data_IF_355765659244
#
_entry.id   IF_355765659244
#
_cell.length_a   1.000
_cell.length_b   1.000
_cell.length_c   1.000
_cell.angle_alpha   90.00
_cell.angle_beta   90.00
_cell.angle_gamma   90.00
#
_symmetry.space_group_name_H-M   'P 1'
#
loop_
_entity.id
_entity.type
_entity.pdbx_description
1 polymer ?
#
# COMPACT_ATOMS: atom_id res chain seq x y z
N UNK A 1 -23.25 -12.81 5.69
CA UNK A 1 -22.96 -12.60 7.14
C UNK A 1 -22.77 -10.97 7.55
N UNK A 2 -23.33 -9.85 8.49
CA UNK A 2 -22.87 -8.93 9.21
C UNK A 2 -21.73 -8.33 9.05
N UNK A 3 -21.37 -7.76 8.17
CA UNK A 3 -20.26 -6.70 8.21
C UNK A 3 -19.66 -6.49 9.53
N UNK A 4 -18.76 -6.17 10.28
CA UNK A 4 -17.80 -5.74 11.14
C UNK A 4 -17.51 -4.18 10.78
N UNK A 5 -17.46 -3.59 11.90
CA UNK A 5 -17.19 -2.14 11.87
C UNK A 5 -15.69 -2.33 12.66
N UNK A 6 -14.54 -1.85 11.87
CA UNK A 6 -13.23 -1.68 12.82
C UNK A 6 -13.25 -0.48 13.85
N UNK A 7 -12.83 -0.51 14.70
CA UNK A 7 -12.69 0.35 16.02
C UNK A 7 -11.79 1.07 15.69
N UNK A 8 -11.74 2.40 16.23
CA UNK A 8 -10.51 2.84 15.92
C UNK A 8 -9.26 2.71 16.74
N UNK A 9 -9.46 1.80 17.73
CA UNK A 9 -8.41 1.37 19.32
C UNK A 9 -7.58 -0.04 18.27
N UNK A 10 -8.56 -0.52 16.89
CA UNK A 10 -7.80 -1.68 16.32
C UNK A 10 -6.86 -0.96 15.03
N UNK A 11 -6.68 0.23 15.07
CA UNK A 11 -5.65 1.52 14.21
C UNK A 11 -4.45 1.64 14.96
N UNK A 12 -3.09 1.62 14.23
CA UNK A 12 -2.09 1.82 14.64
C UNK A 12 -1.22 2.56 13.48
N UNK A 13 -0.49 3.65 14.26
CA UNK A 13 0.54 4.19 12.78
C UNK A 13 1.78 3.26 13.17
N UNK A 14 2.02 3.44 12.08
CA UNK A 14 3.66 3.17 11.26
C UNK A 14 4.53 4.41 12.07
N UNK A 15 3.75 5.18 11.76
CA UNK A 15 4.96 6.22 12.50
C UNK A 15 5.72 5.73 13.70
N UNK A 16 4.79 5.66 14.74
CA UNK A 16 5.13 5.71 16.05
C UNK A 16 6.10 4.38 16.30
N UNK A 17 6.61 3.78 15.64
CA UNK A 17 7.61 2.19 15.50
C UNK A 17 8.80 2.70 14.45
N UNK A 18 8.96 3.64 13.89
CA UNK A 18 10.03 4.20 12.77
C UNK A 18 11.39 4.35 13.88
N UNK A 19 11.25 4.74 15.61
CA UNK A 19 12.37 5.20 16.40
C UNK A 19 12.88 3.64 17.19
N UNK A 20 11.93 2.54 16.59
CA UNK A 20 12.69 0.78 17.37
C UNK A 20 12.09 -0.54 16.24
N UNK A 21 11.62 0.10 14.99
CA UNK A 21 11.90 -0.97 14.34
C UNK A 21 12.57 -0.78 13.51
N UNK A 22 12.86 -1.74 11.88
CA UNK A 22 14.12 -1.06 10.96
C UNK A 22 12.85 -1.10 9.52
N UNK A 23 12.19 -0.15 10.51
CA UNK A 23 10.93 0.71 8.96
C UNK A 23 11.23 2.15 8.84
N UNK A 24 10.68 2.70 7.84
CA UNK A 24 10.66 3.97 7.44
C UNK A 24 9.29 4.42 7.11
N UNK A 25 8.83 5.64 6.89
CA UNK A 25 7.89 6.41 6.83
C UNK A 25 7.98 7.01 5.69
N UNK A 26 7.59 6.88 4.53
CA UNK A 26 6.81 8.23 3.29
C UNK A 26 5.82 8.14 2.88
N UNK A 27 5.28 9.29 3.97
CA UNK A 27 3.60 9.56 3.28
C UNK A 27 3.42 9.91 1.87
N UNK A 28 3.71 9.14 0.82
CA UNK A 28 3.88 9.66 -1.07
C UNK A 28 2.15 10.83 -0.57
N UNK A 29 1.34 9.97 -0.88
CA UNK A 29 0.49 10.69 -0.98
C UNK A 29 -0.04 12.17 0.08
N UNK A 30 0.43 12.61 0.84
CA UNK A 30 0.14 13.94 1.47
C UNK A 30 1.66 14.92 0.41
N UNK A 31 2.15 14.64 -0.34
CA UNK A 31 3.23 15.51 -1.17
C UNK A 31 2.96 15.39 -2.04
N UNK A 32 2.33 16.52 -2.99
CA UNK A 32 2.31 16.42 -4.96
C UNK A 32 3.22 16.40 -5.28
N UNK A 33 4.69 17.01 -4.85
CA UNK A 33 5.48 17.29 -5.99
C UNK A 33 6.26 16.08 -6.16
N UNK A 34 6.05 14.99 -4.47
CA UNK A 34 7.04 13.63 -4.36
C UNK A 34 6.90 12.71 -5.36
N UNK A 35 8.18 12.14 -6.05
CA UNK A 35 8.54 11.67 -7.12
C UNK A 35 7.73 10.15 -7.16
N UNK A 36 7.29 10.06 -6.09
CA UNK A 36 6.92 8.54 -6.04
C UNK A 36 4.96 8.63 -6.04
N UNK A 37 4.58 10.02 -5.88
CA UNK A 37 3.22 10.60 -6.04
C UNK A 37 2.52 10.61 -7.38
N UNK A 38 2.82 9.75 -8.13
CA UNK A 38 1.70 9.64 -9.44
C UNK A 38 0.78 10.48 -9.32
N UNK A 39 0.33 10.57 -8.60
CA UNK A 39 -1.43 11.50 -8.94
C UNK A 39 -1.37 13.19 -8.97
N UNK A 40 -0.05 13.83 -8.92
CA UNK A 40 -0.01 15.32 -9.08
C UNK A 40 -0.80 16.16 -7.96
N UNK A 41 -1.08 15.64 -7.22
CA UNK A 41 -1.42 16.20 -5.97
C UNK A 41 -1.39 15.36 -4.59
N UNK A 42 -1.78 16.17 -3.59
CA UNK A 42 -1.67 15.68 -1.70
C UNK A 42 -2.84 15.31 -2.18
N UNK A 43 -3.15 13.97 -1.53
CA UNK A 43 -4.36 13.12 -1.45
C UNK A 43 -4.86 13.52 0.25
N UNK A 44 -3.63 13.42 0.93
CA UNK A 44 -3.52 13.13 2.60
C UNK A 44 -3.94 14.98 2.88
N UNK A 45 -3.23 15.26 3.99
CA UNK A 45 -3.03 15.95 4.77
C UNK A 45 -1.36 15.84 5.30
N UNK A 46 -0.91 16.84 5.33
CA UNK A 46 0.87 17.09 5.26
C UNK A 46 1.27 16.54 6.74
N UNK A 47 0.53 16.51 7.97
CA UNK A 47 0.51 16.02 9.35
C UNK A 47 0.19 15.06 10.08
N UNK A 48 -0.69 14.17 8.38
CA UNK A 48 -1.43 13.10 8.83
C UNK A 48 -0.25 11.89 9.27
N UNK A 49 -0.77 11.02 9.73
CA UNK A 49 0.31 9.70 9.76
C UNK A 49 -0.10 8.28 9.05
N UNK A 50 0.92 7.70 8.99
CA UNK A 50 0.65 6.55 7.83
C UNK A 50 -0.44 5.37 9.07
N UNK A 51 -1.73 5.08 8.85
CA UNK A 51 -2.27 4.51 9.60
C UNK A 51 -2.53 3.11 9.07
N UNK A 52 -2.18 1.63 9.89
CA UNK A 52 -2.69 0.74 9.56
C UNK A 52 -3.44 -0.26 10.39
N UNK A 53 -4.33 -1.72 10.18
CA UNK A 53 -5.11 -2.32 11.27
C UNK A 53 -4.05 -3.08 11.78
N UNK A 54 -4.04 -2.97 13.23
CA UNK A 54 -3.05 -3.33 14.09
C UNK A 54 -2.68 -5.32 13.86
N UNK A 55 -3.24 -5.76 13.05
CA UNK A 55 -2.70 -6.94 12.28
C UNK A 55 -2.18 -7.28 11.30
N UNK A 56 -1.85 -5.95 10.22
CA UNK A 56 -1.36 -6.11 9.32
C UNK A 56 0.31 -5.23 9.96
N UNK A 57 0.14 -4.12 10.46
CA UNK A 57 1.16 -3.33 11.59
C UNK A 57 2.38 -4.04 11.94
N UNK A 58 1.44 -5.36 13.09
CA UNK A 58 2.39 -6.58 13.30
C UNK A 58 2.61 -6.96 12.19
N UNK A 59 2.20 -7.70 11.29
CA UNK A 59 3.03 -8.49 10.56
C UNK A 59 4.23 -7.75 9.53
N UNK A 60 3.66 -6.42 9.28
CA UNK A 60 4.78 -5.46 8.90
C UNK A 60 6.14 -5.40 9.41
N UNK A 61 6.23 -5.25 10.80
CA UNK A 61 6.74 -5.25 11.99
C UNK A 61 7.75 -6.13 12.09
N UNK A 62 7.19 -7.72 12.22
CA UNK A 62 7.88 -8.94 12.30
C UNK A 62 8.70 -8.90 10.89
N UNK A 63 7.74 -8.69 9.29
CA UNK A 63 8.87 -8.79 7.83
C UNK A 63 10.06 -8.04 8.39
N UNK A 64 9.60 -6.52 8.45
CA UNK A 64 10.54 -5.43 8.84
C UNK A 64 11.97 -6.41 9.55
N UNK A 65 11.21 -7.00 10.64
CA UNK A 65 12.57 -7.55 11.52
C UNK A 65 13.17 -9.09 10.72
N UNK A 66 13.07 -9.25 10.31
CA UNK A 66 13.18 -10.46 9.11
C UNK A 66 14.18 -9.96 8.03
N UNK A 67 13.48 -8.80 7.33
CA UNK A 67 14.42 -8.39 6.11
C UNK A 67 15.79 -7.56 6.77
N UNK A 68 15.77 -7.40 7.98
CA UNK A 68 16.72 -6.25 8.56
C UNK A 68 17.79 -7.60 8.88
N UNK A 69 17.23 -8.35 9.60
CA UNK A 69 17.94 -9.73 9.87
C UNK A 69 18.65 -10.54 8.73
N UNK A 70 18.22 -10.74 7.92
CA UNK A 70 18.71 -11.24 6.98
C UNK A 70 19.38 -10.70 5.99
N UNK A 71 19.13 -9.25 5.73
CA UNK A 71 19.40 -8.42 4.37
C UNK A 71 20.03 -7.67 4.85
N UNK A 72 19.90 -6.92 6.18
CA UNK A 72 20.03 -5.65 6.68
C UNK A 72 18.91 -4.58 5.66
N UNK A 73 18.21 -4.76 5.39
CA UNK A 73 16.98 -3.92 5.10
C UNK A 73 16.27 -3.44 6.00
N UNK A 74 15.72 -2.30 5.34
CA UNK A 74 14.78 -1.23 6.01
C UNK A 74 13.73 -1.57 4.88
N UNK A 75 12.06 -1.87 5.84
CA UNK A 75 11.44 -1.78 5.22
C UNK A 75 10.31 0.06 5.08
N UNK A 76 10.75 0.38 4.24
CA UNK A 76 10.01 1.72 3.59
C UNK A 76 8.60 1.76 3.44
N UNK A 77 7.43 2.07 4.28
CA UNK A 77 5.77 2.32 4.49
C UNK A 77 5.26 3.11 2.96
N UNK A 78 5.09 3.11 2.39
CA UNK A 78 4.31 4.27 1.29
C UNK A 78 3.30 4.25 1.73
N UNK A 79 1.91 3.56 1.80
CA UNK A 79 0.52 3.36 2.01
C UNK A 79 0.02 2.22 2.62
N UNK A 80 -0.61 2.52 3.56
CA UNK A 80 -1.90 1.35 4.10
C UNK A 80 -3.32 1.68 4.20
N UNK A 81 -3.68 2.59 5.01
CA UNK A 81 -4.72 2.66 5.23
C UNK A 81 -5.23 3.89 4.26
N UNK A 82 -6.03 3.52 3.15
CA UNK A 82 -6.24 4.89 2.45
C UNK A 82 -8.15 4.77 2.83
N UNK A 83 -8.58 5.62 3.46
CA UNK A 83 -9.97 5.94 3.40
C UNK A 83 -10.73 5.81 2.14
N UNK A 84 -11.86 5.46 1.84
CA UNK A 84 -12.78 6.01 0.95
C UNK A 84 -12.56 7.26 -0.04
N UNK A 85 -13.06 8.01 0.61
CA UNK A 85 -12.92 9.27 -0.06
C UNK A 85 -11.27 9.75 -0.72
N UNK A 86 -10.37 8.93 -0.42
CA UNK A 86 -8.97 9.31 -0.98
C UNK A 86 -8.86 7.88 -2.19
N UNK A 87 -9.57 7.23 -1.66
CA UNK A 87 -9.60 6.21 -3.15
C UNK A 87 -10.69 6.95 -4.15
N UNK A 88 -11.88 7.81 -4.15
CA UNK A 88 -12.48 8.22 -4.72
C UNK A 88 -11.89 10.01 -5.27
N UNK A 89 -11.18 10.64 -4.70
CA UNK A 89 -10.11 11.27 -4.75
C UNK A 89 -8.86 11.04 -5.73
N UNK A 90 -8.16 10.16 -5.63
CA UNK A 90 -7.25 9.07 -6.89
C UNK A 90 -7.67 9.01 -7.92
N UNK A 91 -9.39 8.85 -8.26
CA UNK A 91 -10.07 8.31 -9.48
C UNK A 91 -10.45 9.68 -9.95
N UNK A 92 -10.32 10.96 -9.24
CA UNK A 92 -10.67 11.73 -10.06
C UNK A 92 -9.85 12.93 -10.79
N UNK A 93 -8.20 12.01 -10.38
CA UNK A 93 -6.94 12.69 -10.83
C UNK A 93 -6.68 12.36 -12.67
N UNK A 94 -5.61 13.87 -13.32
CA UNK A 94 -6.03 13.04 -14.57
C UNK A 94 -5.40 11.92 -14.91
N UNK A 95 -4.63 11.48 -14.14
CA UNK A 95 -3.49 10.17 -14.85
C UNK A 95 -4.34 9.35 -14.55
N UNK A 96 -5.09 8.76 -13.71
CA UNK A 96 -6.44 8.39 -13.79
C UNK A 96 -7.40 8.23 -14.69
N UNK A 97 -7.83 9.86 -14.73
CA UNK A 97 -8.84 9.76 -16.22
C UNK A 97 -7.92 9.80 -17.35
N UNK A 98 -7.32 9.62 -17.63
CA UNK A 98 -6.10 9.08 -18.95
C UNK A 98 -6.03 8.19 -19.19
N UNK A 99 -6.14 7.28 -17.95
CA UNK A 99 -5.86 5.83 -17.96
C UNK A 99 -6.90 4.92 -17.60
N UNK A 100 -8.38 5.07 -18.11
CA UNK A 100 -9.62 4.41 -17.43
C UNK A 100 -9.47 2.64 -16.76
N UNK A 101 -8.41 2.19 -17.94
CA UNK A 101 -8.54 0.78 -18.09
C UNK A 101 -7.77 0.16 -16.82
N UNK A 102 -6.96 1.15 -16.22
CA UNK A 102 -6.57 1.05 -14.59
C UNK A 102 -7.90 0.22 -13.77
N UNK A 103 -8.94 0.48 -13.84
CA UNK A 103 -10.10 0.67 -13.39
C UNK A 103 -11.04 -0.61 -13.42
N UNK A 104 -10.38 -1.50 -14.89
CA UNK A 104 -11.16 -2.50 -15.44
C UNK A 104 -10.35 -3.76 -15.15
N UNK A 105 -10.69 -5.13 -15.17
CA UNK A 105 -10.42 -6.36 -15.02
C UNK A 105 -9.30 -6.32 -15.89
N UNK A 106 -7.79 -6.97 -15.59
CA UNK A 106 -6.72 -7.11 -14.27
C UNK A 106 -6.93 -5.71 -13.71
N UNK A 107 -7.55 -5.37 -12.69
CA UNK A 107 -7.27 -4.06 -12.28
C UNK A 107 -6.14 -3.71 -11.48
N UNK A 108 -5.55 -2.44 -11.97
CA UNK A 108 -4.41 -1.86 -11.31
C UNK A 108 -5.16 -0.94 -9.73
N UNK A 109 -6.57 -0.25 -9.52
CA UNK A 109 -6.78 0.81 -8.88
C UNK A 109 -8.20 -0.15 -8.80
N UNK A 110 -8.34 0.06 -7.22
CA UNK A 110 -9.50 -0.16 -6.82
C UNK A 110 -10.93 0.71 -6.64
N UNK A 111 -12.05 0.18 -7.47
CA UNK A 111 -13.13 1.48 -6.77
C UNK A 111 -12.96 1.59 -5.08
N UNK A 112 -13.77 2.61 -4.86
CA UNK A 112 -13.77 3.27 -3.73
C UNK A 112 -14.50 2.29 -2.53
N UNK A 113 -13.72 2.17 -1.34
CA UNK A 113 -14.17 0.91 -0.31
C UNK A 113 -13.94 -0.66 -0.75
N UNK A 114 -13.89 -0.35 -1.95
CA UNK A 114 -13.21 -2.00 -2.20
C UNK A 114 -11.83 -2.30 -1.60
N UNK A 115 -11.38 -3.59 -2.44
CA UNK A 115 -9.90 -3.83 -1.76
C UNK A 115 -9.52 -3.68 0.03
N UNK A 116 -8.29 -3.88 -0.20
CA UNK A 116 -7.44 -4.21 1.44
C UNK A 116 -7.21 -2.73 2.58
N UNK A 117 -6.98 -1.40 1.45
CA UNK A 117 -6.32 -0.45 1.70
C UNK A 117 -7.50 0.42 3.00
N UNK A 118 -8.73 0.26 1.99
CA UNK A 118 -9.90 1.12 3.31
C UNK A 118 -10.54 0.47 4.45
N UNK A 119 -9.36 -0.43 4.39
CA UNK A 119 -9.67 -1.14 5.89
C UNK A 119 -8.17 -1.27 6.61
N UNK A 120 -7.24 -0.43 6.20
CA UNK A 120 -5.92 -0.69 6.58
C UNK A 120 -5.53 -2.02 6.80
N UNK A 121 -6.23 -2.86 6.08
CA UNK A 121 -5.71 -4.62 5.64
C UNK A 121 -4.84 -4.81 4.54
N UNK A 122 -4.28 -3.85 4.20
CA UNK A 122 -3.11 -3.87 2.85
C UNK A 122 -2.29 -2.49 3.13
N UNK A 123 -0.64 -3.47 2.54
CA UNK A 123 0.42 -2.17 2.81
C UNK A 123 1.32 -2.32 1.69
N UNK A 124 1.16 -1.31 1.13
CA UNK A 124 3.00 -0.75 0.08
C UNK A 124 3.76 -0.49 0.66
N UNK A 125 5.05 -1.22 0.33
CA UNK A 125 5.82 -1.12 1.01
C UNK A 125 6.74 -1.39 -0.52
N UNK A 126 8.47 -0.62 -0.16
CA UNK A 126 9.66 -1.19 -0.89
C UNK A 126 10.79 -1.47 0.19
N UNK A 127 11.69 -1.83 0.43
CA UNK A 127 12.62 -2.00 0.86
C UNK A 127 13.75 -0.98 0.52
N UNK A 128 14.41 -0.95 1.54
CA UNK A 128 15.79 0.03 1.65
C UNK A 128 16.84 -0.59 2.37
N UNK A 129 18.30 -0.26 1.28
CA UNK A 129 19.30 -0.55 2.00
C UNK A 129 19.74 0.44 3.77
N UNK A 130 20.56 -0.44 4.27
CA UNK A 130 20.92 0.70 5.27
C UNK A 130 21.33 1.69 5.63
N UNK A 131 21.91 2.25 4.05
CA UNK A 131 22.31 4.23 4.13
C UNK A 131 20.87 4.17 3.26
N UNK A 132 19.53 3.74 3.44
CA UNK A 132 18.54 4.48 2.78
C UNK A 132 18.52 4.35 0.99
N UNK A 133 19.31 3.50 0.34
CA UNK A 133 18.92 3.57 -1.00
C UNK A 133 18.13 2.81 -1.26
N UNK A 134 17.32 2.54 -2.05
CA UNK A 134 15.91 1.53 -2.79
C UNK A 134 16.71 0.40 -3.32
N UNK A 135 16.05 -0.38 -2.70
CA UNK A 135 16.90 -1.65 -3.53
C UNK A 135 15.81 -2.11 -4.64
N UNK A 136 16.91 -2.10 -5.70
CA UNK A 136 16.46 -2.14 -7.16
C UNK A 136 15.37 -3.49 -7.26
N UNK A 137 13.91 -3.16 -7.38
CA UNK A 137 12.23 -4.66 -7.44
C UNK A 137 12.51 -4.26 -9.38
N UNK A 138 13.09 -3.76 -10.40
CA UNK A 138 12.77 -3.62 -11.80
C UNK A 138 11.76 -2.36 -12.10
N UNK A 139 10.87 -1.83 -11.23
CA UNK A 139 10.27 -0.97 -11.50
C UNK A 139 9.98 0.05 -10.26
N UNK A 140 9.77 1.42 -10.17
CA UNK A 140 9.30 2.47 -8.94
C UNK A 140 8.10 1.80 -8.62
N UNK A 141 7.58 1.73 -6.58
CA UNK A 141 6.57 2.03 -6.44
C UNK A 141 5.48 3.00 -7.14
N UNK A 142 4.14 3.05 -7.03
CA UNK A 142 2.89 3.20 -8.10
C UNK A 142 3.18 3.06 -9.83
N UNK A 143 4.30 1.89 -10.11
CA UNK A 143 4.55 1.68 -11.42
C UNK A 143 3.11 1.50 -12.02
N UNK A 144 2.15 2.23 -12.64
CA UNK A 144 0.73 1.19 -13.19
C UNK A 144 0.93 1.09 -14.58
N UNK A 145 1.49 0.31 -15.30
CA UNK A 145 1.56 -0.02 -16.67
C UNK A 145 0.36 0.85 -17.26
N UNK A 146 0.65 1.39 -18.67
CA UNK A 146 -0.30 1.77 -19.42
C UNK A 146 -0.42 0.70 -20.70
N UNK A 147 -0.01 -0.13 -20.93
CA UNK A 147 0.15 -1.06 -21.66
C UNK A 147 -0.52 -2.27 -20.57
N UNK A 148 -1.93 -2.82 -21.14
CA UNK A 148 -2.31 -4.24 -20.51
C UNK A 148 -1.57 -5.26 -21.24
N UNK A 149 -0.94 -5.49 -22.12
CA UNK A 149 -0.60 -7.10 -22.05
C UNK A 149 0.86 -6.85 -21.91
N UNK A 150 1.51 -5.87 -21.03
CA UNK A 150 3.18 -6.14 -20.34
C UNK A 150 3.11 -5.15 -18.97
N UNK A 151 2.96 -5.77 -17.94
CA UNK A 151 2.88 -5.00 -16.48
C UNK A 151 4.39 -5.79 -16.08
N UNK A 152 5.32 -4.54 -16.41
CA UNK A 152 6.64 -4.49 -15.18
C UNK A 152 6.68 -5.07 -14.31
N UNK A 153 5.42 -4.22 -13.35
CA UNK A 153 5.00 -4.08 -12.00
C UNK A 153 4.68 -5.78 -11.50
N UNK A 154 4.02 -6.61 -12.01
CA UNK A 154 3.60 -7.86 -12.23
C UNK A 154 5.09 -8.77 -11.30
N UNK A 155 4.52 -8.89 -10.07
CA UNK A 155 5.23 -9.98 -8.94
C UNK A 155 5.91 -11.02 -9.76
N UNK A 156 5.38 -11.77 -10.63
CA UNK A 156 6.00 -12.58 -11.56
C UNK A 156 6.46 -12.13 -13.28
N UNK A 157 7.20 -10.59 -13.47
CA UNK A 157 7.38 -10.64 -14.10
C UNK A 157 9.01 -10.50 -14.43
N UNK A 158 9.46 -11.29 -15.19
CA UNK A 158 11.12 -11.52 -15.23
C UNK A 158 12.11 -10.88 -16.67
N UNK A 159 10.89 -10.34 -17.96
CA UNK A 159 11.56 -9.77 -18.95
C UNK A 159 12.24 -8.20 -18.75
N UNK A 160 12.91 -7.83 -17.78
CA UNK A 160 13.28 -6.52 -17.55
C UNK A 160 14.58 -5.93 -18.51
N UNK A 161 15.75 -6.66 -19.06
CA UNK A 161 16.16 -6.14 -19.73
C UNK A 161 16.38 -7.21 -20.40
N UNK A 162 17.79 -7.22 -21.37
CA UNK A 162 18.68 -8.07 -22.24
C UNK A 162 19.53 -9.15 -21.12
N UNK A 163 19.91 -8.40 -19.86
CA UNK A 163 20.78 -8.95 -19.24
C UNK A 163 20.21 -9.88 -18.37
N UNK A 164 20.42 -11.09 -18.29
CA UNK A 164 19.78 -12.12 -17.30
C UNK A 164 20.49 -12.37 -16.09
N UNK A 165 21.46 -11.67 -15.81
CA UNK A 165 21.93 -11.35 -14.71
C UNK A 165 21.25 -10.70 -13.76
N UNK A 166 20.49 -9.13 -14.17
CA UNK A 166 20.22 -8.10 -13.79
C UNK A 166 18.44 -8.40 -13.82
N UNK A 167 17.82 -9.47 -14.82
CA UNK A 167 16.32 -10.00 -14.72
C UNK A 167 16.41 -10.90 -13.13
N UNK A 168 17.19 -11.84 -12.65
CA UNK A 168 17.28 -12.60 -11.85
C UNK A 168 17.25 -12.07 -10.55
N UNK A 169 17.91 -10.87 -10.54
CA UNK A 169 18.49 -10.29 -9.42
C UNK A 169 17.25 -9.52 -8.84
N UNK A 170 16.29 -9.04 -9.94
CA UNK A 170 15.13 -8.21 -9.52
C UNK A 170 14.40 -9.27 -8.81
N UNK A 171 13.87 -10.51 -9.61
CA UNK A 171 13.45 -11.88 -9.02
C UNK A 171 13.84 -12.23 -7.65
N UNK A 172 14.53 -12.29 -7.69
CA UNK A 172 15.65 -12.50 -6.48
C UNK A 172 14.98 -11.38 -5.31
N UNK A 173 15.25 -10.08 -5.50
CA UNK A 173 14.84 -8.75 -4.56
C UNK A 173 13.39 -9.13 -4.26
N UNK A 174 12.88 -9.20 -5.44
CA UNK A 174 10.95 -9.50 -5.06
C UNK A 174 10.45 -10.85 -4.04
N UNK A 175 11.17 -11.64 -4.00
CA UNK A 175 11.38 -13.14 -3.92
C UNK A 175 11.64 -12.85 -2.10
N UNK A 176 12.61 -12.50 -1.82
CA UNK A 176 13.14 -12.29 -0.78
C UNK A 176 12.14 -11.23 0.34
N UNK A 177 11.48 -10.27 -0.43
CA UNK A 177 10.61 -9.15 0.21
C UNK A 177 9.12 -10.17 0.74
N UNK A 178 8.67 -11.16 -0.57
CA UNK A 178 7.50 -11.94 -0.68
C UNK A 178 7.69 -12.92 0.62
N UNK A 179 8.89 -13.38 0.71
CA UNK A 179 8.71 -14.72 1.67
C UNK A 179 8.74 -14.27 2.92
N UNK A 180 9.93 -12.64 3.20
CA UNK A 180 9.72 -12.24 4.41
C UNK A 180 8.46 -12.09 5.30
N UNK A 181 7.14 -11.14 4.22
CA UNK A 181 6.17 -10.68 4.37
C UNK A 181 5.15 -12.35 4.95
N UNK A 182 5.60 -13.38 4.01
CA UNK A 182 4.45 -14.41 3.91
C UNK A 182 5.00 -15.47 5.55
N UNK A 183 6.14 -15.34 5.31
CA UNK A 183 6.85 -15.88 6.28
C UNK A 183 6.37 -15.26 7.91
N UNK A 184 6.33 -13.50 8.31
CA UNK A 184 5.67 -12.96 9.39
C UNK A 184 3.86 -13.34 9.28
N UNK A 185 3.10 -13.81 8.31
CA UNK A 185 2.33 -13.60 8.44
C UNK A 185 1.49 -15.44 8.79
N UNK A 186 2.66 -16.48 8.57
CA UNK A 186 2.86 -18.05 8.86
C UNK A 186 2.87 -17.76 10.29
N UNK A 187 3.86 -16.96 11.02
CA UNK A 187 4.54 -17.08 12.18
C UNK A 187 3.51 -16.16 13.41
N UNK A 188 2.46 -16.28 12.58
CA UNK A 188 1.44 -15.36 13.16
C UNK A 188 -0.14 -16.00 13.38
N UNK A 189 0.17 -16.97 12.16
CA UNK A 189 -1.11 -18.04 12.21
C UNK A 189 -1.87 -17.15 11.26
N UNK A 190 -1.66 -16.52 10.24
CA UNK A 190 -2.29 -15.27 9.47
C UNK A 190 -1.68 -15.78 8.15
N UNK A 191 -2.45 -15.29 7.21
CA UNK A 191 -1.91 -15.51 5.60
C UNK A 191 -2.34 -14.06 4.73
N UNK A 192 -1.56 -14.13 4.30
CA UNK A 192 -1.78 -12.60 3.18
C UNK A 192 -1.19 -12.94 1.81
N UNK A 193 -1.95 -12.36 0.71
CA UNK A 193 -2.06 -12.52 -0.38
C UNK A 193 -1.47 -11.01 -0.67
N UNK A 194 0.50 -11.72 -1.34
CA UNK A 194 0.95 -11.03 -2.33
C UNK A 194 0.14 -10.33 -3.74
N UNK A 195 -0.18 -9.56 -4.02
CA UNK A 195 -0.64 -9.03 -5.39
C UNK A 195 -0.01 -9.49 -6.01
N UNK A 196 -0.50 -10.29 -7.23
CA UNK A 196 -0.11 -10.63 -8.31
C UNK A 196 0.25 -9.19 -9.54
N UNK A 197 -0.54 -8.11 -9.27
CA UNK A 197 -0.55 -7.28 -10.25
C UNK A 197 1.16 -6.21 -9.85
N UNK A 198 1.20 -6.11 -8.45
CA UNK A 198 1.78 -5.22 -8.00
C UNK A 198 2.95 -5.77 -6.78
N UNK A 199 4.42 -5.76 -7.06
CA UNK A 199 5.32 -6.06 -6.18
C UNK A 199 5.67 -5.82 -4.79
N UNK A 200 4.97 -4.63 -4.59
CA UNK A 200 5.15 -3.75 -3.27
C UNK A 200 3.77 -4.02 -2.40
N UNK A 201 2.99 -4.21 -3.47
CA UNK A 201 1.58 -4.32 -2.63
C UNK A 201 1.22 -5.82 -1.45
N UNK A 202 1.18 -6.11 0.17
CA UNK A 202 0.44 -7.11 0.22
C UNK A 202 -0.58 -7.17 1.20
N UNK A 203 -1.62 -7.73 1.15
CA UNK A 203 -3.15 -7.72 2.07
C UNK A 203 -3.79 -8.91 2.14
N UNK A 204 -4.40 -8.82 3.46
CA UNK A 204 -5.18 -9.72 3.91
C UNK A 204 -6.23 -10.43 2.46
N UNK A 205 -6.49 -11.75 2.32
CA UNK A 205 -7.18 -12.43 1.58
C UNK A 205 -8.69 -11.18 1.37
N UNK A 206 -9.31 -11.35 -0.25
CA UNK A 206 -10.97 -10.53 0.20
C UNK A 206 -11.74 -11.39 1.11
N UNK A 207 -11.99 -12.78 1.11
CA UNK A 207 -12.58 -13.33 1.94
C UNK A 207 -12.59 -12.78 3.63
N UNK A 208 -11.40 -12.58 4.39
CA UNK A 208 -11.18 -11.84 5.35
C UNK A 208 -11.49 -10.29 5.17
N UNK A 209 -10.71 -9.56 4.37
CA UNK A 209 -10.74 -8.27 3.96
C UNK A 209 -13.16 -8.10 4.17
N UNK A 210 -13.43 -8.72 3.39
CA UNK A 210 -14.78 -8.17 2.85
C UNK A 210 -15.83 -8.81 4.10
N UNK A 211 -15.82 -9.48 5.22
CA UNK A 211 -16.29 -9.28 6.41
C UNK A 211 -15.93 -8.26 7.65
N UNK A 212 -15.46 -7.10 7.01
CA UNK A 212 -15.36 -5.66 7.13
C UNK A 212 -15.83 -4.45 6.40
N UNK A 213 -16.36 -3.12 6.66
CA UNK A 213 -16.92 -2.91 6.71
C UNK A 213 -15.14 -1.53 5.70
N UNK A 214 -15.54 -0.81 4.80
CA UNK A 214 -14.90 0.07 5.02
C UNK A 214 -14.49 1.01 6.02
N UNK A 215 -13.84 1.76 6.04
CA UNK A 215 -13.26 3.23 6.45
C UNK A 215 -13.26 4.36 6.29
N UNK A 216 -14.77 5.41 6.43
CA UNK A 216 -14.60 6.40 5.97
C UNK A 216 -13.62 7.50 6.47
N UNK A 217 -12.87 8.41 6.18
CA UNK A 217 -12.18 9.59 6.54
C UNK A 217 -12.73 10.10 7.93
N UNK A 218 -14.03 10.84 7.40
CA UNK A 218 -14.98 11.53 8.28
C UNK A 218 -15.66 11.10 9.48
N UNK A 219 -15.54 9.38 9.74
CA UNK A 219 -16.01 8.43 10.46
C UNK A 219 -14.77 8.29 11.44
N UNK A 220 -13.59 8.69 10.83
CA UNK A 220 -12.57 8.57 12.17
C UNK A 220 -12.16 9.62 12.96
N UNK A 221 -11.63 9.21 14.49
CA UNK A 221 -11.28 10.30 14.85
C UNK A 221 -10.19 11.69 14.44
N UNK A 222 -10.47 12.99 14.68
CA UNK A 222 -9.88 14.22 14.21
C UNK A 222 -8.23 13.67 13.80
N UNK A 223 -7.46 13.10 15.02
CA UNK A 223 -6.47 13.13 14.88
C UNK A 223 -5.90 11.83 14.34
N UNK A 224 -6.76 10.79 14.07
CA UNK A 224 -6.64 9.48 12.71
C UNK A 224 -6.63 10.30 11.47
N UNK A 225 -7.48 11.05 11.10
CA UNK A 225 -8.39 11.68 9.88
C UNK A 225 -7.09 12.34 9.08
N UNK A 226 -6.98 11.39 7.43
CA UNK A 226 -5.98 11.43 6.49
C UNK A 226 -5.94 12.92 5.57
N UNK A 227 -7.45 13.00 5.60
CA UNK A 227 -7.51 13.65 4.37
C UNK A 227 -7.77 15.25 4.52
N UNK A 228 -7.55 16.47 4.33
CA UNK A 228 -8.34 17.63 3.94
C UNK A 228 -9.56 17.79 4.21
N UNK A 229 -9.96 17.83 5.21
CA UNK A 229 -11.74 19.04 5.29
C UNK A 229 -11.87 19.81 5.22
N UNK A 230 -11.65 20.80 4.37
CA UNK A 230 -11.94 22.34 4.61
C UNK A 230 -11.90 23.21 2.93
N UNK A 231 -11.51 22.28 1.58
CA UNK A 231 -11.59 23.40 0.53
C UNK A 231 -13.05 23.32 -0.03
N UNK A 232 -14.17 23.09 0.46
CA UNK A 232 -15.07 22.89 -0.51
C UNK A 232 -15.57 21.59 -0.96
N UNK A 233 -14.58 20.47 -1.74
CA UNK A 233 -14.86 19.56 -1.76
C UNK A 233 -15.40 18.39 -0.88
N UNK A 234 -16.60 18.98 -0.86
CA UNK A 234 -17.71 18.04 -0.29
C UNK A 234 -17.72 16.38 -1.09
N UNK A 235 -17.01 15.51 -0.67
CA UNK A 235 -17.76 14.34 -0.94
C UNK A 235 -18.82 13.64 -0.35
N UNK A 236 -19.70 14.38 -0.50
CA UNK A 236 -21.10 14.32 -0.28
C UNK A 236 -21.74 13.63 -1.17
N UNK A 237 -21.47 12.09 -1.36
CA UNK A 237 -22.94 11.57 -1.13
C UNK A 237 -22.44 10.26 -0.63
N UNK A 238 -22.82 9.73 0.50
CA UNK A 238 -22.92 8.01 0.73
C UNK A 238 -23.20 6.87 0.00
N UNK A 239 -22.77 7.43 -1.45
CA UNK A 239 -23.04 6.39 -2.47
C UNK A 239 -21.98 5.70 -2.96
N UNK A 240 -21.11 5.03 -1.82
CA UNK A 240 -20.67 3.65 -2.14
C UNK A 240 -21.03 2.57 -1.72
N UNK A 241 -21.21 1.95 -2.71
CA UNK A 241 -22.28 0.42 -2.13
C UNK A 241 -21.36 -0.67 -1.39
#
# INVERSE_FOLDING_TARGET
MKQKQIPPADLQAFDDFTATQPIAVDLVYAQPEHRDNIFGCALYRGDAKLWGHKDIVALTLLAAQICHKEYGWILEIKDSLRPVEAQAAMQETAIVRANPHWMEEPRLLSPPGHGGHPRGMAIDLLPLTENGEEIDMGTRFDHLSEDRSNNPAARDYTAFSEDEAYNNLIVENRRKLTDAMLDAAAQNGMELLPLPQEWWDFRFYPAYTKSFLPLFDADLPEEMQMMLHGDGRVYSERTYP
#
